data_IF_389427382676
#
_entry.id   IF_389427382676
#
_cell.length_a   1.000
_cell.length_b   1.000
_cell.length_c   1.000
_cell.angle_alpha   90.00
_cell.angle_beta   90.00
_cell.angle_gamma   90.00
#
_symmetry.space_group_name_H-M   'P 1'
#
loop_
_entity.id
_entity.type
_entity.pdbx_description
1 polymer ?
#
# COMPACT_ATOMS: atom_id res chain seq x y z
N UNK A 1 24.89 1.88 -8.13
CA UNK A 1 24.07 1.65 -7.02
C UNK A 1 23.91 2.71 -5.80
N UNK A 2 24.43 3.34 -5.66
CA UNK A 2 23.75 5.21 -4.91
C UNK A 2 22.47 5.46 -6.27
N UNK A 3 23.18 6.25 -7.16
CA UNK A 3 21.89 6.77 -8.28
C UNK A 3 20.52 5.61 -8.09
N UNK A 4 20.50 4.09 -8.64
CA UNK A 4 19.69 3.55 -8.52
C UNK A 4 19.16 3.76 -7.20
N UNK A 5 19.42 3.48 -6.43
CA UNK A 5 18.80 3.63 -5.03
C UNK A 5 18.14 4.84 -5.18
N UNK A 6 18.60 6.05 -5.45
CA UNK A 6 17.71 7.37 -4.71
C UNK A 6 16.35 7.08 -6.06
N UNK A 7 16.79 7.19 -7.51
CA UNK A 7 15.76 6.73 -8.06
C UNK A 7 14.34 5.65 -7.70
N UNK A 8 14.45 4.54 -6.91
CA UNK A 8 13.52 3.64 -6.12
C UNK A 8 13.17 4.26 -5.06
N UNK A 9 13.77 5.46 -4.44
CA UNK A 9 13.39 6.00 -3.43
C UNK A 9 12.31 7.06 -3.68
N UNK A 10 12.89 7.43 -4.89
CA UNK A 10 12.20 8.90 -5.57
C UNK A 10 10.42 8.22 -5.93
N UNK A 11 10.84 7.01 -6.36
CA UNK A 11 9.62 6.73 -7.13
C UNK A 11 8.95 6.31 -5.91
N UNK A 12 9.32 5.77 -5.08
CA UNK A 12 8.70 4.89 -3.89
C UNK A 12 8.02 6.21 -2.90
N UNK A 13 8.70 7.29 -2.84
CA UNK A 13 8.04 8.43 -2.24
C UNK A 13 6.53 8.88 -2.81
N UNK A 14 6.64 9.12 -3.95
CA UNK A 14 5.59 9.05 -4.72
C UNK A 14 4.23 8.04 -4.89
N UNK A 15 5.12 7.02 -5.00
CA UNK A 15 3.67 5.76 -4.70
C UNK A 15 2.97 5.62 -3.08
N UNK A 16 3.74 6.08 -2.12
CA UNK A 16 3.67 6.67 -0.77
C UNK A 16 2.41 7.68 -0.08
N UNK A 17 2.63 8.53 -1.26
CA UNK A 17 1.62 9.74 -1.31
C UNK A 17 0.58 9.35 -1.52
N UNK A 18 0.48 8.81 -2.82
CA UNK A 18 -0.74 8.18 -4.00
C UNK A 18 -1.91 7.54 -2.37
N UNK A 19 -0.96 6.48 -2.09
CA UNK A 19 -1.22 5.09 -1.46
C UNK A 19 -2.29 5.92 0.14
N UNK A 20 -1.17 6.89 0.58
CA UNK A 20 -1.58 7.65 1.53
C UNK A 20 -2.62 8.76 1.62
N UNK A 21 -3.04 8.68 0.50
CA UNK A 21 -4.16 9.63 -0.44
C UNK A 21 -5.15 9.12 -0.39
N UNK A 22 -5.62 7.62 -1.03
CA UNK A 22 -6.00 6.91 -1.07
C UNK A 22 -6.94 6.11 0.29
N UNK A 23 -5.74 5.59 0.62
CA UNK A 23 -6.76 4.57 1.89
C UNK A 23 -6.99 5.70 3.41
N UNK A 24 -5.95 6.70 3.37
CA UNK A 24 -6.19 7.60 4.75
C UNK A 24 -7.11 8.81 4.64
N UNK A 25 -6.73 9.51 2.78
CA UNK A 25 -7.66 10.23 2.70
C UNK A 25 -9.37 10.59 2.27
N UNK A 26 -9.38 9.50 1.49
CA UNK A 26 -10.51 8.30 0.92
C UNK A 26 -11.16 7.91 2.18
N UNK A 27 -11.06 6.53 2.18
CA UNK A 27 -11.53 5.78 2.62
C UNK A 27 -11.77 5.51 3.92
N UNK A 28 -10.94 6.32 4.32
CA UNK A 28 -10.94 6.45 6.06
C UNK A 28 -12.06 7.61 6.33
N UNK A 29 -11.69 8.70 5.52
CA UNK A 29 -12.52 9.73 5.45
C UNK A 29 -14.06 9.03 5.17
N UNK A 30 -14.69 8.38 4.61
CA UNK A 30 -15.82 8.02 3.89
C UNK A 30 -16.23 6.65 5.15
N UNK A 31 -16.02 6.28 6.07
CA UNK A 31 -16.35 6.01 7.54
C UNK A 31 -15.70 4.55 7.56
N UNK A 32 -14.81 4.05 6.42
CA UNK A 32 -14.90 2.27 6.18
C UNK A 32 -13.49 2.14 7.27
N UNK A 33 -13.23 2.68 8.13
CA UNK A 33 -12.16 2.24 8.91
C UNK A 33 -11.86 0.79 8.83
N UNK A 34 -12.77 -0.13 9.59
CA UNK A 34 -12.21 -1.37 9.58
C UNK A 34 -11.55 -2.12 8.29
N UNK A 35 -12.18 -1.55 6.86
CA UNK A 35 -11.23 -1.96 5.67
C UNK A 35 -10.07 -1.56 5.83
N UNK A 36 -9.48 -0.46 5.73
CA UNK A 36 -8.32 0.15 6.00
C UNK A 36 -7.37 -0.41 6.70
N UNK A 37 -7.70 -0.72 7.96
CA UNK A 37 -7.01 -1.54 9.00
C UNK A 37 -7.18 -2.88 8.26
N UNK A 38 -7.58 -3.56 8.03
CA UNK A 38 -7.87 -4.85 7.61
C UNK A 38 -6.88 -5.05 6.18
N UNK A 39 -6.90 -3.84 5.60
CA UNK A 39 -5.88 -3.77 4.43
C UNK A 39 -4.69 -3.55 4.49
N UNK A 40 -4.17 -2.51 5.58
CA UNK A 40 -2.83 -2.11 5.86
C UNK A 40 -2.58 -3.12 6.63
N UNK A 41 -3.18 -4.38 8.11
CA UNK A 41 -2.59 -5.27 8.51
C UNK A 41 -1.99 -6.25 7.67
N UNK A 42 -2.99 -6.61 6.62
CA UNK A 42 -3.29 -7.49 5.48
C UNK A 42 -1.93 -7.79 4.56
N UNK A 43 -1.75 -6.59 4.21
CA UNK A 43 -0.41 -6.08 3.25
C UNK A 43 0.85 -5.98 4.07
N UNK A 44 0.74 -5.37 5.47
CA UNK A 44 2.08 -5.71 5.64
C UNK A 44 2.19 -7.21 7.03
N UNK A 45 1.31 -8.26 7.15
CA UNK A 45 1.25 -9.08 7.37
C UNK A 45 1.71 -10.23 6.39
N UNK A 46 0.69 -10.27 5.70
CA UNK A 46 0.51 -11.08 4.36
C UNK A 46 1.33 -10.99 3.29
N UNK A 47 1.72 -10.08 2.90
CA UNK A 47 2.28 -9.58 1.52
C UNK A 47 3.65 -9.23 2.36
N UNK A 48 4.29 -8.19 3.04
CA UNK A 48 5.68 -7.21 2.96
C UNK A 48 6.45 -8.46 3.65
N UNK A 49 5.84 -8.89 5.04
CA UNK A 49 6.65 -9.57 6.60
C UNK A 49 7.30 -11.48 5.26
N UNK A 50 6.59 -11.51 4.61
CA UNK A 50 6.86 -13.11 4.14
C UNK A 50 7.66 -12.95 2.84
N UNK A 51 7.22 -11.81 2.45
CA UNK A 51 8.40 -11.83 0.89
C UNK A 51 9.79 -10.76 1.33
N UNK A 52 10.15 -10.24 2.80
CA UNK A 52 10.92 -9.64 3.25
C UNK A 52 12.14 -10.88 3.61
N UNK A 53 11.06 -11.40 4.12
CA UNK A 53 12.07 -13.18 4.67
C UNK A 53 12.02 -13.83 4.05
N UNK A 54 11.59 -14.48 2.83
CA UNK A 54 11.98 -14.88 1.98
C UNK A 54 13.12 -14.12 0.98
N UNK A 55 13.17 -12.90 0.69
CA UNK A 55 14.27 -12.32 0.38
C UNK A 55 15.43 -12.36 0.94
N UNK A 56 15.56 -12.45 2.20
CA UNK A 56 16.39 -12.47 3.55
C UNK A 56 17.09 -13.23 3.56
N UNK A 57 15.99 -14.80 3.60
CA UNK A 57 16.46 -16.30 3.43
C UNK A 57 17.71 -16.24 2.45
N UNK A 58 17.01 -15.96 0.65
CA UNK A 58 18.22 -15.61 -0.30
C UNK A 58 19.35 -14.98 -0.49
N UNK A 59 19.64 -14.65 0.66
CA UNK A 59 21.02 -13.70 0.71
C UNK A 59 20.66 -11.94 -0.67
N UNK A 60 19.37 -11.58 -0.34
CA UNK A 60 19.10 -10.71 -1.80
C UNK A 60 20.22 -9.51 -1.19
N UNK A 61 20.24 -8.41 -2.70
CA UNK A 61 20.81 -7.71 -2.60
C UNK A 61 20.03 -6.54 -1.96
N UNK A 62 20.72 -5.70 -1.10
CA UNK A 62 20.12 -4.51 -0.22
C UNK A 62 18.79 -3.64 -0.82
N UNK A 63 19.14 -3.48 -3.12
CA UNK A 63 18.48 -2.97 -3.34
C UNK A 63 17.00 -3.77 -3.97
N UNK A 64 16.70 -4.89 -3.87
CA UNK A 64 15.69 -5.60 -4.00
C UNK A 64 14.88 -5.59 -2.26
N UNK A 65 15.44 -5.86 -1.17
CA UNK A 65 14.93 -5.83 -0.31
C UNK A 65 14.71 -4.38 -0.25
N UNK A 66 14.78 -3.22 -0.49
CA UNK A 66 14.13 -1.50 -0.56
C UNK A 66 13.19 -1.92 -1.89
N UNK A 67 12.80 -2.76 -2.59
CA UNK A 67 11.97 -2.78 -3.17
C UNK A 67 10.83 -3.79 -3.10
N UNK A 68 10.56 -4.36 -2.02
CA UNK A 68 9.81 -4.96 -1.47
C UNK A 68 9.00 -4.37 -0.97
N UNK A 69 8.68 -3.13 -0.13
CA UNK A 69 7.74 -2.08 0.25
C UNK A 69 7.46 -1.57 -0.71
N UNK A 70 7.96 -1.03 -1.77
CA UNK A 70 7.27 -0.63 -2.75
C UNK A 70 6.24 -1.17 -3.80
N UNK A 71 6.42 -2.48 -4.00
CA UNK A 71 5.60 -3.69 -4.49
C UNK A 71 4.30 -3.99 -3.33
N UNK A 72 4.32 -3.58 -2.12
CA UNK A 72 3.22 -3.63 -1.25
C UNK A 72 2.51 -3.05 -1.11
N UNK A 73 3.24 -1.27 -1.55
CA UNK A 73 2.99 -0.02 -1.86
C UNK A 73 1.73 0.30 -2.70
N UNK A 74 2.44 -0.99 -3.71
CA UNK A 74 1.49 -0.73 -5.18
C UNK A 74 0.24 -1.43 -5.27
N UNK A 75 0.70 -2.91 -4.32
CA UNK A 75 -0.81 -3.51 -4.29
C UNK A 75 -1.93 -3.29 -3.00
N UNK A 76 -1.29 -2.24 -2.41
CA UNK A 76 -2.27 -1.39 -1.28
C UNK A 76 -3.35 -0.70 -2.04
N UNK A 77 -2.64 0.34 -3.17
CA UNK A 77 -3.13 1.29 -4.01
C UNK A 77 -3.55 0.60 -4.83
N UNK A 78 -4.11 -0.69 -5.37
CA UNK A 78 -3.92 -1.74 -6.74
C UNK A 78 -5.80 -1.50 -5.62
N UNK A 79 -5.70 -2.21 -4.52
CA UNK A 79 -6.56 -2.94 -3.79
C UNK A 79 -7.65 -1.75 -3.61
N UNK A 80 -6.77 -0.77 -2.71
CA UNK A 80 -7.62 0.54 -2.43
C UNK A 80 -8.79 1.11 -3.37
N UNK A 81 -8.01 1.40 -4.96
CA UNK A 81 -8.35 1.82 -6.02
C UNK A 81 -9.61 1.14 -6.65
N UNK A 82 -9.22 -0.45 -6.82
CA UNK A 82 -10.47 -1.34 -7.02
C UNK A 82 -11.64 -1.19 -6.06
N UNK A 83 -11.39 -0.76 -4.61
CA UNK A 83 -13.02 -0.81 -3.45
C UNK A 83 -13.30 1.08 -4.35
N UNK A 84 -12.54 1.89 -4.00
CA UNK A 84 -12.46 2.82 -4.13
C UNK A 84 -14.10 3.04 -6.11
N UNK A 85 -13.28 2.72 -6.56
CA UNK A 85 -14.66 2.43 -7.79
C UNK A 85 -15.11 1.84 -7.59
N UNK A 86 -15.54 0.83 -6.80
CA UNK A 86 -16.98 0.06 -6.79
C UNK A 86 -17.80 0.85 -5.99
N UNK A 87 -17.44 2.28 -5.24
CA UNK A 87 -17.94 3.20 -4.85
C UNK A 87 -19.13 2.71 -3.43
N UNK A 88 -19.06 1.77 -3.76
CA UNK A 88 -19.89 1.28 -2.18
C UNK A 88 -19.67 1.76 -0.53
N UNK A 89 -18.37 2.40 -0.74
CA UNK A 89 -18.20 3.36 0.23
C UNK A 89 -19.25 4.80 0.70
N UNK A 90 -19.43 4.93 -0.72
CA UNK A 90 -20.83 6.13 -0.44
C UNK A 90 -21.44 5.35 0.02
N UNK A 91 -21.79 5.27 1.85
CA UNK A 91 -23.11 4.75 1.80
C UNK A 91 -24.15 6.21 2.10
N UNK A 92 -25.19 6.17 1.59
CA UNK A 92 -26.31 7.25 1.22
C UNK A 92 -26.65 7.36 2.54
N UNK A 93 -25.67 8.97 3.01
CA UNK A 93 -25.86 9.86 4.12
C UNK A 93 -27.31 10.46 4.15
N UNK A 94 -27.78 10.69 3.13
CA UNK A 94 -28.95 10.83 2.89
C UNK A 94 -30.23 9.88 2.80
N UNK A 95 -30.20 9.32 4.12
CA UNK A 95 -31.56 8.98 4.72
C UNK A 95 -32.37 9.93 5.60
N UNK A 96 -33.56 9.82 5.07
CA UNK A 96 -35.37 11.00 5.56
C UNK A 96 -34.50 11.34 7.16
#
# INVERSE_FOLDING_TARGET
LTGDMFDLMAAGFVLKSVGMVMVLGVLRAGGEVRFCLLLDAGAQWGLLLPVAWAAGRRRASALVLFAVPLLEEAVRIVVAGARIRSRRWLRDLVVT
#
